data_IF_953232544347
#
_entry.id   IF_953232544347
#
_cell.length_a   1.000
_cell.length_b   1.000
_cell.length_c   1.000
_cell.angle_alpha   90.00
_cell.angle_beta   90.00
_cell.angle_gamma   90.00
#
_symmetry.space_group_name_H-M   'P 1'
#
loop_
_entity.id
_entity.type
_entity.pdbx_description
1 polymer ?
#
# COMPACT_ATOMS: atom_id res chain seq x y z
N UNK A 1 -24.68 15.00 -51.40
CA UNK A 1 -24.99 14.15 -50.33
C UNK A 1 -23.68 13.60 -49.57
N UNK A 2 -23.61 13.88 -48.19
CA UNK A 2 -22.34 13.07 -47.81
C UNK A 2 -23.18 12.14 -47.04
N UNK A 3 -22.79 10.61 -47.39
CA UNK A 3 -22.90 9.48 -46.83
C UNK A 3 -22.11 9.63 -45.76
N UNK A 4 -23.10 10.00 -44.39
CA UNK A 4 -22.32 9.57 -42.89
C UNK A 4 -22.66 7.98 -42.52
N UNK A 5 -21.45 7.19 -42.71
CA UNK A 5 -21.02 6.51 -42.54
C UNK A 5 -20.83 6.35 -40.64
N UNK A 6 -21.57 5.63 -40.63
CA UNK A 6 -22.13 5.26 -38.90
C UNK A 6 -21.16 4.38 -38.69
N UNK A 7 -20.19 4.31 -37.69
CA UNK A 7 -19.20 3.41 -37.20
C UNK A 7 -19.63 2.29 -36.80
N UNK A 8 -19.65 1.39 -37.69
CA UNK A 8 -20.39 -0.24 -36.73
C UNK A 8 -19.56 -0.25 -35.85
N UNK A 9 -20.80 -0.55 -34.61
CA UNK A 9 -20.36 -0.83 -33.16
C UNK A 9 -20.15 -2.27 -33.20
N UNK A 10 -19.26 -2.76 -32.43
CA UNK A 10 -18.99 -3.84 -32.52
C UNK A 10 -19.40 -4.69 -31.09
N UNK A 11 -19.54 -5.47 -30.81
CA UNK A 11 -20.06 -6.03 -29.59
C UNK A 11 -19.42 -7.35 -28.74
N UNK A 12 -19.55 -7.40 -27.59
CA UNK A 12 -18.81 -8.46 -27.10
C UNK A 12 -19.34 -10.17 -27.82
N UNK A 13 -19.02 -11.40 -27.85
CA UNK A 13 -19.53 -12.28 -28.09
C UNK A 13 -19.91 -12.92 -27.06
N UNK A 14 -19.49 -13.03 -26.14
CA UNK A 14 -19.72 -14.03 -24.78
C UNK A 14 -20.63 -12.99 -23.67
N UNK A 15 -20.20 -11.45 -23.74
CA UNK A 15 -20.90 -10.51 -22.68
C UNK A 15 -21.59 -9.62 -23.35
N UNK A 16 -21.49 -9.00 -24.35
CA UNK A 16 -22.86 -8.34 -25.53
C UNK A 16 -22.58 -6.92 -24.66
N UNK A 17 -21.24 -6.75 -24.14
CA UNK A 17 -20.84 -5.40 -23.62
C UNK A 17 -20.03 -4.58 -25.23
N UNK A 18 -20.27 -3.21 -25.41
CA UNK A 18 -19.81 -2.15 -26.54
C UNK A 18 -18.52 -2.24 -26.75
N UNK A 19 -17.72 -2.93 -27.80
CA UNK A 19 -15.98 -2.70 -27.67
C UNK A 19 -15.87 -2.18 -28.90
N UNK A 20 -14.88 -1.37 -28.64
CA UNK A 20 -14.01 -0.65 -29.49
C UNK A 20 -13.63 -1.49 -30.58
N UNK A 21 -13.92 -1.01 -32.47
CA UNK A 21 -13.62 -1.68 -33.50
C UNK A 21 -12.57 -1.87 -33.56
N UNK A 22 -11.05 -1.55 -33.00
CA UNK A 22 -9.84 -2.08 -32.86
C UNK A 22 -9.76 -2.61 -31.98
N UNK A 23 -10.31 -2.58 -30.76
CA UNK A 23 -9.67 -3.69 -29.70
C UNK A 23 -9.62 -5.05 -29.56
N UNK A 24 -8.40 -5.42 -29.76
CA UNK A 24 -8.25 -7.23 -29.69
C UNK A 24 -8.67 -8.03 -28.67
N UNK A 25 -9.51 -7.51 -27.55
CA UNK A 25 -9.59 -7.57 -26.40
C UNK A 25 -10.98 -7.20 -25.43
N UNK A 26 -11.84 -7.87 -24.82
CA UNK A 26 -13.45 -7.19 -24.29
C UNK A 26 -12.60 -6.83 -22.46
N UNK A 27 -12.49 -5.57 -22.58
CA UNK A 27 -12.36 -4.71 -21.14
C UNK A 27 -13.52 -5.47 -19.98
N UNK A 28 -14.57 -5.75 -20.44
CA UNK A 28 -15.89 -5.82 -19.18
C UNK A 28 -15.58 -7.63 -18.48
N UNK A 29 -15.04 -8.47 -20.06
CA UNK A 29 -15.24 -10.02 -19.09
C UNK A 29 -13.49 -10.61 -19.71
N UNK A 30 -12.32 -9.56 -19.76
CA UNK A 30 -11.23 -10.42 -19.86
C UNK A 30 -10.65 -10.99 -20.84
N UNK A 31 -11.18 -10.92 -22.12
CA UNK A 31 -11.28 -12.34 -22.92
C UNK A 31 -10.92 -11.54 -24.62
N UNK A 32 -10.18 -12.08 -24.92
CA UNK A 32 -9.93 -12.34 -26.82
C UNK A 32 -10.87 -12.01 -27.13
N UNK A 33 -11.30 -11.14 -28.34
CA UNK A 33 -12.03 -10.46 -29.38
C UNK A 33 -12.09 -11.56 -30.20
N UNK A 34 -10.81 -11.67 -30.85
CA UNK A 34 -10.54 -13.00 -31.66
C UNK A 34 -11.04 -14.43 -31.82
N UNK A 35 -11.65 -14.63 -32.63
CA UNK A 35 -12.54 -16.04 -32.20
C UNK A 35 -13.73 -16.22 -33.24
N UNK A 36 -14.53 -15.01 -33.79
CA UNK A 36 -15.87 -15.21 -34.10
C UNK A 36 -15.90 -15.18 -35.69
N UNK A 37 -14.71 -14.82 -36.29
CA UNK A 37 -14.67 -14.78 -37.91
C UNK A 37 -14.33 -16.04 -38.54
N UNK A 38 -14.41 -17.19 -38.14
CA UNK A 38 -15.02 -18.50 -38.94
C UNK A 38 -15.83 -18.81 -38.68
N UNK A 39 -16.10 -18.95 -40.10
CA UNK A 39 -17.72 -19.66 -40.53
C UNK A 39 -17.75 -21.40 -39.91
N UNK A 40 -18.21 -21.95 -38.86
CA UNK A 40 -18.41 -23.47 -38.76
C UNK A 40 -19.45 -23.93 -39.66
N UNK A 41 -18.31 -24.78 -40.52
CA UNK A 41 -19.18 -26.07 -40.72
C UNK A 41 -18.69 -27.00 -40.66
N UNK A 42 -19.56 -28.03 -40.05
CA UNK A 42 -20.11 -29.29 -39.29
C UNK A 42 -19.04 -30.32 -40.52
N UNK A 43 -18.82 -31.23 -40.11
CA UNK A 43 -18.74 -32.88 -40.26
C UNK A 43 -17.68 -33.33 -40.01
N UNK A 44 -17.63 -35.03 -39.95
CA UNK A 44 -16.77 -35.39 -38.80
C UNK A 44 -15.46 -36.49 -39.58
N UNK A 45 -14.68 -37.20 -38.64
CA UNK A 45 -13.79 -38.63 -38.68
C UNK A 45 -11.96 -38.06 -38.78
N UNK A 46 -11.80 -39.01 -37.77
CA UNK A 46 -10.39 -39.60 -37.56
C UNK A 46 -9.15 -39.07 -37.20
N UNK A 47 -9.07 -39.12 -35.80
CA UNK A 47 -7.61 -39.57 -35.50
C UNK A 47 -6.27 -39.04 -35.69
N UNK A 48 -5.66 -38.43 -35.01
CA UNK A 48 -4.34 -38.46 -34.98
C UNK A 48 -3.80 -37.17 -34.33
N UNK A 49 -2.59 -37.98 -33.53
CA UNK A 49 -1.64 -37.15 -32.47
C UNK A 49 -1.28 -35.04 -33.05
N UNK A 50 -0.84 -34.75 -31.82
CA UNK A 50 -0.09 -33.64 -31.90
C UNK A 50 -0.73 -32.54 -31.65
N UNK A 51 -0.34 -31.28 -30.56
CA UNK A 51 -0.94 -29.97 -30.10
C UNK A 51 -0.04 -29.17 -30.80
N UNK A 52 -0.40 -28.10 -31.46
CA UNK A 52 0.87 -26.90 -31.33
C UNK A 52 0.36 -25.37 -30.47
N UNK A 53 1.10 -25.31 -29.52
CA UNK A 53 1.58 -24.09 -29.23
C UNK A 53 0.43 -22.78 -29.16
N UNK A 54 -0.09 -22.61 -27.45
CA UNK A 54 -0.02 -21.19 -27.08
C UNK A 54 0.70 -20.14 -27.76
N UNK A 55 0.95 -19.42 -28.55
CA UNK A 55 1.84 -18.49 -28.74
C UNK A 55 1.37 -16.93 -27.71
N UNK A 56 2.61 -16.95 -26.58
CA UNK A 56 2.62 -15.75 -25.83
C UNK A 56 3.11 -14.60 -26.51
N UNK A 57 2.59 -13.34 -26.61
CA UNK A 57 3.22 -12.27 -27.00
C UNK A 57 5.13 -11.78 -26.66
N UNK A 58 5.24 -11.40 -27.88
CA UNK A 58 6.33 -10.75 -27.77
C UNK A 58 7.83 -11.39 -27.89
N UNK A 59 8.18 -11.63 -29.06
CA UNK A 59 9.79 -12.26 -29.69
C UNK A 59 10.21 -11.07 -30.37
N UNK A 60 11.35 -9.83 -30.05
CA UNK A 60 12.34 -9.61 -31.14
C UNK A 60 12.97 -10.07 -31.91
N UNK A 61 13.05 -10.13 -32.89
CA UNK A 61 14.16 -11.06 -33.90
C UNK A 61 15.55 -10.19 -33.43
N UNK A 62 16.24 -10.96 -33.10
CA UNK A 62 17.90 -10.45 -33.36
C UNK A 62 18.45 -11.46 -34.17
N UNK A 63 19.22 -11.37 -34.81
CA UNK A 63 20.06 -12.02 -35.77
C UNK A 63 20.89 -13.05 -34.98
N UNK A 64 21.18 -14.34 -35.33
CA UNK A 64 22.54 -15.10 -34.87
C UNK A 64 23.59 -14.26 -34.34
N UNK A 65 23.62 -14.69 -33.18
CA UNK A 65 25.22 -14.59 -31.86
C UNK A 65 24.30 -15.46 -30.55
N UNK A 66 25.41 -16.42 -30.31
CA UNK A 66 25.59 -17.05 -29.36
C UNK A 66 24.79 -16.46 -28.20
N UNK A 67 23.64 -16.90 -27.52
CA UNK A 67 22.63 -15.95 -26.41
C UNK A 67 22.89 -17.82 -25.51
N UNK A 68 23.98 -17.61 -24.54
CA UNK A 68 24.11 -17.99 -23.46
C UNK A 68 22.39 -18.19 -23.09
N UNK A 69 22.42 -19.96 -23.00
CA UNK A 69 20.66 -19.92 -21.95
C UNK A 69 20.91 -19.53 -20.44
N UNK A 70 19.93 -19.03 -20.12
CA UNK A 70 19.69 -18.52 -18.74
C UNK A 70 19.99 -19.72 -18.04
N UNK A 71 20.80 -20.17 -17.32
CA UNK A 71 21.21 -20.84 -16.15
C UNK A 71 19.83 -21.31 -15.36
N UNK A 72 19.03 -21.73 -15.38
CA UNK A 72 17.64 -22.23 -14.97
C UNK A 72 18.36 -22.53 -13.35
N UNK A 73 18.02 -22.03 -12.23
CA UNK A 73 18.30 -22.20 -11.07
C UNK A 73 17.55 -23.23 -10.44
N UNK A 74 17.86 -23.86 -9.60
CA UNK A 74 17.07 -24.64 -8.96
C UNK A 74 16.29 -24.15 -7.87
N UNK A 75 15.00 -24.61 -6.70
CA UNK A 75 14.30 -23.60 -6.12
C UNK A 75 14.80 -23.61 -4.56
N UNK A 76 16.07 -24.43 -4.68
CA UNK A 76 17.39 -23.97 -3.41
C UNK A 76 18.12 -22.55 -3.73
N UNK A 77 18.48 -22.71 -4.97
CA UNK A 77 19.50 -21.78 -5.26
C UNK A 77 18.88 -20.57 -5.27
N UNK A 78 17.36 -20.01 -5.90
CA UNK A 78 16.81 -19.58 -5.92
C UNK A 78 16.56 -18.75 -4.32
N UNK A 79 16.38 -19.59 -3.24
CA UNK A 79 15.90 -19.34 -1.79
C UNK A 79 17.10 -18.68 -1.44
N UNK A 80 18.52 -19.52 -1.73
CA UNK A 80 19.72 -19.13 -1.23
C UNK A 80 19.99 -17.55 -1.94
N UNK A 81 19.89 -17.36 -3.31
CA UNK A 81 19.97 -15.89 -3.62
C UNK A 81 19.18 -14.62 -3.24
N UNK A 82 17.89 -15.39 -2.58
CA UNK A 82 16.83 -14.34 -2.07
C UNK A 82 17.47 -14.18 -0.44
N UNK A 83 17.88 -15.04 0.49
CA UNK A 83 18.47 -14.74 1.15
C UNK A 83 19.70 -13.89 1.45
N UNK A 84 20.68 -14.22 0.38
CA UNK A 84 21.91 -13.56 0.61
C UNK A 84 21.52 -11.66 0.31
N UNK A 85 20.35 -11.47 -0.92
CA UNK A 85 20.02 -9.91 -0.79
C UNK A 85 19.40 -9.31 0.14
N UNK A 86 18.91 -10.10 1.13
CA UNK A 86 18.14 -9.76 1.85
C UNK A 86 19.57 -8.78 3.50
N UNK A 87 20.81 -9.95 3.40
CA UNK A 87 22.02 -9.49 3.96
C UNK A 87 22.12 -8.45 3.47
N UNK A 88 22.37 -8.02 2.49
CA UNK A 88 22.81 -6.63 1.41
C UNK A 88 21.62 -5.25 1.90
N UNK A 89 20.65 -5.78 2.03
CA UNK A 89 19.58 -4.47 3.12
C UNK A 89 20.58 -3.61 4.54
N UNK A 90 21.65 -4.72 5.18
CA UNK A 90 22.34 -4.08 6.12
C UNK A 90 23.63 -2.91 6.40
N UNK A 91 23.25 -2.51 5.16
CA UNK A 91 24.54 -1.88 4.22
C UNK A 91 23.77 -0.16 4.14
N UNK A 92 22.36 -0.20 4.82
CA UNK A 92 21.49 1.13 4.89
C UNK A 92 21.85 1.20 6.47
N UNK A 93 23.16 0.98 7.14
CA UNK A 93 23.21 1.54 8.77
C UNK A 93 23.92 2.72 8.03
N UNK A 94 22.99 4.02 7.89
CA UNK A 94 23.88 5.50 8.46
C UNK A 94 24.63 5.15 8.92
N UNK A 95 25.66 6.19 8.86
CA UNK A 95 27.05 6.31 9.29
C UNK A 95 26.70 7.11 10.70
N UNK A 96 26.69 6.60 12.23
CA UNK A 96 26.47 6.77 13.21
C UNK A 96 27.33 8.32 13.60
N UNK A 97 27.19 9.25 12.99
CA UNK A 97 27.63 10.06 13.58
C UNK A 97 28.04 10.70 15.01
N UNK A 98 28.92 10.43 15.86
CA UNK A 98 29.34 10.76 17.23
C UNK A 98 28.68 11.74 17.27
N UNK A 99 27.59 11.74 17.73
CA UNK A 99 26.98 12.95 19.00
C UNK A 99 27.29 13.04 20.15
N UNK A 100 27.90 14.21 21.08
CA UNK A 100 27.98 14.34 22.46
C UNK A 100 26.99 13.15 23.55
N UNK A 101 27.13 12.43 24.22
CA UNK A 101 26.71 11.83 25.29
C UNK A 101 25.54 12.77 25.98
N UNK A 102 24.39 12.93 25.55
CA UNK A 102 23.83 13.67 26.14
C UNK A 102 22.85 12.13 26.69
N UNK A 103 22.23 12.31 27.89
CA UNK A 103 21.63 11.29 28.82
C UNK A 103 20.20 10.77 28.01
N UNK A 104 20.75 9.66 27.13
CA UNK A 104 19.56 9.17 26.36
C UNK A 104 18.24 8.47 27.17
N UNK A 105 17.67 9.22 27.59
CA UNK A 105 16.38 9.00 28.04
C UNK A 105 15.75 7.99 26.71
N UNK A 106 15.41 6.66 26.69
CA UNK A 106 14.82 6.05 25.73
C UNK A 106 13.47 6.27 24.98
N UNK A 107 13.62 6.58 23.78
CA UNK A 107 12.39 7.08 23.05
C UNK A 107 11.20 5.63 23.39
N UNK A 108 9.97 6.31 23.70
CA UNK A 108 8.93 5.39 23.69
C UNK A 108 8.74 5.54 22.55
N UNK A 109 7.24 4.48 22.36
CA UNK A 109 6.50 4.06 20.81
C UNK A 109 5.36 4.14 21.58
N UNK A 110 4.22 5.59 21.32
CA UNK A 110 2.86 4.98 22.10
C UNK A 110 1.69 5.13 20.44
N UNK A 111 0.67 4.72 20.51
CA UNK A 111 0.27 4.20 19.66
C UNK A 111 -1.42 5.72 19.11
N UNK A 112 -1.60 6.82 18.56
CA UNK A 112 -2.22 7.42 18.65
C UNK A 112 -3.22 7.68 17.54
N UNK A 113 -4.19 7.81 17.92
CA UNK A 113 -5.67 7.34 17.25
C UNK A 113 -6.42 9.11 16.90
N UNK A 114 -7.24 9.13 15.75
CA UNK A 114 -8.03 10.08 15.35
C UNK A 114 -9.07 10.48 16.14
N UNK A 115 -9.72 11.26 16.34
CA UNK A 115 -11.09 11.34 17.32
C UNK A 115 -11.65 12.40 16.11
N UNK A 116 -13.19 12.58 15.90
CA UNK A 116 -13.52 13.69 15.05
C UNK A 116 -14.72 14.27 15.93
N UNK A 117 -15.29 15.33 16.16
CA UNK A 117 -16.26 16.01 16.84
C UNK A 117 -17.36 16.20 15.79
N UNK A 118 -18.23 15.29 15.78
CA UNK A 118 -19.76 15.42 14.82
C UNK A 118 -20.78 15.04 15.62
N UNK A 119 -21.54 16.11 15.11
CA UNK A 119 -23.13 16.07 15.93
C UNK A 119 -22.68 16.28 17.38
N UNK A 120 -22.35 16.94 17.65
CA UNK A 120 -22.20 17.17 19.14
C UNK A 120 -21.32 16.33 20.01
N UNK A 121 -20.66 15.47 19.40
CA UNK A 121 -20.08 13.95 20.41
C UNK A 121 -18.49 13.70 19.92
N UNK A 122 -17.61 13.40 20.22
CA UNK A 122 -16.40 13.30 20.16
C UNK A 122 -16.25 11.39 19.52
N UNK A 123 -16.28 11.60 18.55
CA UNK A 123 -16.63 9.86 17.45
C UNK A 123 -14.69 9.79 17.37
N UNK A 124 -14.17 8.68 17.70
CA UNK A 124 -13.26 7.76 17.36
C UNK A 124 -12.99 7.81 15.72
N UNK A 125 -11.99 7.85 15.06
CA UNK A 125 -11.79 7.28 13.80
C UNK A 125 -11.79 5.84 13.78
N UNK A 126 -12.42 4.47 13.43
CA UNK A 126 -12.02 3.47 13.44
C UNK A 126 -10.94 3.28 12.80
N UNK A 127 -9.77 2.36 12.90
CA UNK A 127 -8.65 1.78 11.81
C UNK A 127 -7.76 3.24 11.81
N UNK A 128 -7.85 4.61 12.36
CA UNK A 128 -6.85 5.22 12.10
C UNK A 128 -5.69 5.23 13.53
N UNK A 129 -5.30 4.55 13.46
CA UNK A 129 -3.72 4.47 14.99
C UNK A 129 -2.64 4.80 14.41
N UNK A 130 -1.92 5.18 14.98
CA UNK A 130 -0.45 5.48 14.41
C UNK A 130 0.36 5.50 15.47
N UNK A 131 1.86 4.88 15.60
CA UNK A 131 3.01 4.47 16.56
C UNK A 131 3.32 6.05 16.34
N UNK A 132 3.81 6.62 17.35
CA UNK A 132 4.72 7.76 17.38
C UNK A 132 6.05 7.30 18.22
N UNK A 133 7.16 7.81 18.02
CA UNK A 133 8.58 7.72 18.75
C UNK A 133 8.89 8.99 19.53
N UNK A 134 8.60 8.98 20.97
CA UNK A 134 9.16 10.83 21.64
C UNK A 134 9.33 10.16 23.09
N UNK A 135 9.90 10.70 23.22
CA UNK A 135 11.27 10.57 24.97
C UNK A 135 10.27 10.57 25.52
N UNK A 136 10.93 9.80 27.20
CA UNK A 136 10.08 9.17 27.97
C UNK A 136 9.75 10.11 29.08
N UNK A 137 10.26 11.63 28.87
CA UNK A 137 10.15 12.62 29.77
C UNK A 137 8.81 13.95 28.54
N UNK A 138 8.43 13.09 27.56
CA UNK A 138 7.73 13.77 26.67
C UNK A 138 6.63 14.64 27.58
N UNK A 139 6.61 16.05 26.94
CA UNK A 139 5.22 16.90 27.80
C UNK A 139 3.89 16.78 26.75
N UNK A 140 2.66 17.20 26.66
CA UNK A 140 1.75 17.03 26.08
C UNK A 140 2.13 17.88 25.00
N UNK A 141 2.71 19.24 24.73
CA UNK A 141 2.71 19.84 23.60
C UNK A 141 3.94 19.05 22.66
N UNK A 142 5.01 18.23 23.28
CA UNK A 142 5.92 17.72 22.41
C UNK A 142 5.14 16.10 21.48
N UNK A 143 4.06 16.09 22.13
CA UNK A 143 3.26 14.30 21.94
C UNK A 143 2.22 14.91 20.77
N UNK A 144 1.77 16.55 21.13
CA UNK A 144 0.78 16.94 20.04
C UNK A 144 1.61 17.54 19.04
N UNK A 145 2.69 17.99 18.89
CA UNK A 145 3.80 18.38 17.79
C UNK A 145 4.03 17.08 16.87
N UNK A 146 4.70 16.10 17.64
CA UNK A 146 4.90 14.75 16.82
C UNK A 146 3.58 14.12 16.25
N UNK A 147 2.24 14.31 16.98
CA UNK A 147 1.87 13.11 16.20
C UNK A 147 0.94 14.33 14.98
N UNK A 148 0.98 15.22 14.99
CA UNK A 148 0.54 16.55 13.86
C UNK A 148 1.26 16.26 13.01
N UNK A 149 2.96 16.69 13.02
CA UNK A 149 3.39 16.06 11.76
C UNK A 149 3.33 14.59 11.16
N UNK A 150 3.11 13.74 11.73
CA UNK A 150 3.35 12.14 11.94
C UNK A 150 1.59 12.31 11.30
N UNK A 151 0.69 13.00 11.68
CA UNK A 151 -0.54 12.85 10.58
C UNK A 151 -0.87 13.19 9.58
N UNK A 152 0.15 14.63 9.25
CA UNK A 152 0.43 15.57 7.77
C UNK A 152 1.47 14.44 7.32
N UNK A 153 1.89 13.92 7.48
CA UNK A 153 2.68 13.02 6.58
C UNK A 153 2.33 11.39 6.18
N UNK A 154 1.03 11.26 6.84
CA UNK A 154 0.26 9.48 6.49
C UNK A 154 -0.77 9.70 5.95
N UNK A 155 -1.54 10.69 6.29
CA UNK A 155 -2.88 11.21 5.59
C UNK A 155 -3.00 12.21 5.16
N UNK A 156 -3.16 11.87 3.69
CA UNK A 156 -3.38 13.11 2.65
C UNK A 156 -4.50 14.27 2.91
N UNK A 157 -5.58 13.91 3.71
CA UNK A 157 -6.40 14.46 3.99
C UNK A 157 -6.79 15.12 5.06
N UNK A 158 -5.77 14.93 6.01
CA UNK A 158 -5.18 15.69 7.15
C UNK A 158 -4.66 17.03 7.47
N UNK A 159 -5.34 18.06 8.20
CA UNK A 159 -5.51 19.30 7.66
C UNK A 159 -4.33 19.70 8.85
N UNK A 160 -3.07 19.96 8.78
CA UNK A 160 -1.95 20.03 9.81
C UNK A 160 -1.72 21.51 10.30
N UNK A 161 -2.91 22.55 9.65
CA UNK A 161 -2.98 23.99 10.18
C UNK A 161 -4.02 23.94 11.24
N UNK A 162 -4.89 22.98 11.57
CA UNK A 162 -5.90 23.23 12.15
C UNK A 162 -5.23 22.95 13.72
N UNK A 163 -6.01 23.31 14.45
CA UNK A 163 -5.89 23.57 15.97
C UNK A 163 -6.22 21.49 16.80
N UNK A 164 -5.40 21.51 16.64
CA UNK A 164 -5.72 20.38 17.57
C UNK A 164 -5.36 19.92 19.33
N UNK A 165 -6.11 18.82 19.77
CA UNK A 165 -5.94 18.89 20.65
C UNK A 165 -6.18 17.29 21.60
N UNK A 166 -4.81 17.21 22.39
CA UNK A 166 -4.78 15.85 22.81
C UNK A 166 -5.77 15.57 23.81
N UNK A 167 -6.44 14.28 23.30
CA UNK A 167 -7.60 13.64 24.39
C UNK A 167 -7.04 12.22 24.65
N UNK A 168 -7.51 11.92 25.87
CA UNK A 168 -7.43 10.35 26.68
C UNK A 168 -8.74 9.39 25.64
N UNK A 169 -8.39 7.81 25.49
CA UNK A 169 -8.97 7.19 25.13
C UNK A 169 -10.64 7.60 25.92
N UNK A 170 -11.08 7.49 27.08
CA UNK A 170 -12.05 8.29 26.89
C UNK A 170 -13.03 9.56 26.56
N UNK A 171 -12.06 10.32 26.09
CA UNK A 171 -12.32 11.72 25.08
C UNK A 171 -12.02 12.82 26.20
N UNK A 172 -11.74 12.56 27.40
CA UNK A 172 -11.47 13.94 28.42
C UNK A 172 -10.46 14.36 27.64
N UNK A 173 -9.89 16.07 28.02
CA UNK A 173 -8.64 16.81 27.68
C UNK A 173 -7.46 16.28 28.78
N UNK A 174 -6.09 15.61 27.66
CA UNK A 174 -4.75 15.03 28.57
C UNK A 174 -4.18 16.57 28.77
N UNK A 175 -4.49 17.33 29.54
CA UNK A 175 -3.76 18.56 29.48
C UNK A 175 -3.43 18.18 31.13
N UNK A 176 -4.24 18.03 31.77
CA UNK A 176 -3.99 16.83 33.70
C UNK A 176 -3.93 15.90 33.39
N UNK A 177 -2.78 14.74 34.38
CA UNK A 177 -2.96 13.33 34.71
C UNK A 177 -4.14 12.92 34.87
N UNK A 178 -5.12 11.51 34.76
CA UNK A 178 -5.85 11.56 35.27
C UNK A 178 -6.19 11.30 36.91
N UNK A 179 -6.91 11.75 37.62
CA UNK A 179 -7.00 11.84 38.82
C UNK A 179 -6.16 12.45 39.79
N UNK A 180 -5.56 13.53 39.24
CA UNK A 180 -4.26 14.33 39.96
C UNK A 180 -4.85 15.51 39.10
N UNK A 181 -5.33 16.79 40.07
CA UNK A 181 -5.85 17.94 39.30
C UNK A 181 -4.16 18.63 39.53
N UNK A 182 -3.19 18.74 39.84
CA UNK A 182 -2.04 19.21 40.47
C UNK A 182 -1.40 19.25 38.92
N UNK A 183 -0.75 17.94 38.71
CA UNK A 183 0.17 17.82 37.46
C UNK A 183 -0.27 18.02 36.44
N UNK A 184 1.00 18.69 35.81
CA UNK A 184 0.39 18.18 33.93
C UNK A 184 0.60 17.14 33.56
N UNK A 185 0.42 17.30 31.82
CA UNK A 185 0.31 15.72 31.37
C UNK A 185 2.12 15.80 31.04
N UNK A 186 2.61 14.70 31.37
CA UNK A 186 3.81 13.77 31.96
C UNK A 186 4.28 12.35 31.32
N UNK A 187 4.74 12.17 30.30
CA UNK A 187 4.70 10.70 29.86
C UNK A 187 5.07 9.61 30.94
N UNK A 188 6.28 9.93 31.90
CA UNK A 188 6.64 9.23 32.95
C UNK A 188 5.92 9.07 34.17
N UNK A 189 5.13 10.40 34.37
CA UNK A 189 4.15 10.73 35.84
C UNK A 189 2.59 9.91 35.39
N UNK A 190 2.64 9.85 33.89
CA UNK A 190 1.01 9.14 33.64
C UNK A 190 1.36 7.54 33.71
N UNK A 191 2.46 7.04 33.78
CA UNK A 191 3.29 5.62 33.76
C UNK A 191 2.75 4.97 34.94
N UNK A 192 3.37 5.96 35.87
CA UNK A 192 3.57 5.63 37.53
C UNK A 192 2.29 5.76 37.98
N UNK A 193 1.48 6.73 37.74
CA UNK A 193 -0.03 6.76 38.32
C UNK A 193 -0.93 5.75 37.74
N UNK A 194 -0.98 5.26 37.02
CA UNK A 194 -1.68 4.02 36.39
C UNK A 194 -1.16 2.79 36.74
N UNK A 195 -0.35 2.48 37.77
CA UNK A 195 0.04 0.85 38.10
C UNK A 195 0.75 0.45 37.62
N UNK A 196 1.76 -0.97 38.18
CA UNK A 196 2.14 -1.43 37.21
C UNK A 196 1.56 -2.50 36.98
#
# INVERSE_FOLDING_TARGET
MTTEISPMMRFCGNCSAKIKLQSRYCWNCKRDTQGWNSKKTVSPDETSKNSPSTSSFGRPKNESSEIKLPKVMTLDDFIKEKTSKRNCSAEFQTKKNKKAKTVIHPDVTINIGQKKFVNGEIKTVWGKRLPISISRKGTYAQILQKGVEKWTAFDRNFNGTEHYVLLYQDGSCAQFIPGTFKNFFDLENYKTELGP
#
